data_IF_413228806041
#
_entry.id   IF_413228806041
#
_cell.length_a   1.000
_cell.length_b   1.000
_cell.length_c   1.000
_cell.angle_alpha   90.00
_cell.angle_beta   90.00
_cell.angle_gamma   90.00
#
_symmetry.space_group_name_H-M   'P 1'
#
loop_
_entity.id
_entity.type
_entity.pdbx_description
1 polymer ?
#
# COMPACT_ATOMS: atom_id res chain seq x y z
N UNK A 1 52.16 44.52 -16.45
CA UNK A 1 50.25 44.39 -16.01
C UNK A 1 49.92 43.38 -16.14
N UNK A 2 50.26 42.53 -14.63
CA UNK A 2 49.16 41.25 -15.04
C UNK A 2 48.40 41.38 -13.64
N UNK A 3 46.89 41.20 -15.05
CA UNK A 3 45.48 41.55 -14.53
C UNK A 3 45.70 40.06 -13.87
N UNK A 4 45.87 39.96 -12.52
CA UNK A 4 44.93 39.35 -11.46
C UNK A 4 43.77 38.71 -11.51
N UNK A 5 43.44 37.65 -12.15
CA UNK A 5 42.20 36.99 -12.88
C UNK A 5 41.48 36.57 -10.94
N UNK A 6 41.07 37.38 -10.34
CA UNK A 6 39.90 37.45 -9.39
C UNK A 6 38.61 35.73 -9.42
N UNK A 7 39.73 34.81 -9.25
CA UNK A 7 39.02 33.51 -8.99
C UNK A 7 37.73 33.08 -7.93
N UNK A 8 37.93 34.54 -7.20
CA UNK A 8 36.82 33.70 -5.99
C UNK A 8 35.16 34.25 -6.23
N UNK A 9 34.92 35.05 -7.39
CA UNK A 9 33.30 35.05 -8.10
C UNK A 9 32.97 33.87 -8.86
N UNK A 10 33.92 33.68 -9.79
CA UNK A 10 33.99 32.33 -10.59
C UNK A 10 33.56 30.97 -9.64
N UNK A 11 34.79 30.70 -8.30
CA UNK A 11 34.07 29.64 -7.58
C UNK A 11 33.15 29.94 -6.93
N UNK A 12 32.52 30.84 -6.34
CA UNK A 12 31.39 30.63 -5.93
C UNK A 12 30.15 30.97 -6.12
N UNK A 13 30.06 31.50 -7.94
CA UNK A 13 29.02 31.02 -8.64
C UNK A 13 29.02 29.81 -8.67
N UNK A 14 29.89 29.23 -9.50
CA UNK A 14 29.93 27.48 -9.08
C UNK A 14 29.21 26.75 -8.33
N UNK A 15 30.09 27.18 -7.45
CA UNK A 15 29.02 26.57 -5.34
C UNK A 15 27.72 26.85 -5.60
N UNK A 16 27.26 27.74 -5.90
CA UNK A 16 25.66 28.54 -5.79
C UNK A 16 25.14 28.02 -6.91
N UNK A 17 25.78 27.73 -7.77
CA UNK A 17 24.86 26.67 -9.20
C UNK A 17 24.64 25.24 -8.54
N UNK A 18 25.95 24.70 -7.65
CA UNK A 18 25.42 23.24 -7.71
C UNK A 18 24.70 23.32 -6.48
N UNK A 19 24.73 23.77 -4.90
CA UNK A 19 23.65 23.96 -4.31
C UNK A 19 22.19 24.32 -4.79
N UNK A 20 22.11 25.08 -5.57
CA UNK A 20 20.81 25.49 -6.20
C UNK A 20 20.15 24.26 -7.08
N UNK A 21 21.02 23.56 -8.16
CA UNK A 21 20.48 22.27 -8.40
C UNK A 21 20.18 21.26 -7.77
N UNK A 22 20.82 20.84 -6.67
CA UNK A 22 20.56 19.46 -5.64
C UNK A 22 19.69 20.43 -4.80
N UNK A 23 19.59 21.32 -4.41
CA UNK A 23 17.90 21.76 -3.88
C UNK A 23 17.33 21.59 -4.20
N UNK A 24 17.05 21.88 -5.82
CA UNK A 24 15.80 21.72 -6.66
C UNK A 24 15.77 20.58 -6.95
N UNK A 25 16.24 19.65 -7.27
CA UNK A 25 16.40 18.32 -7.57
C UNK A 25 15.97 17.64 -6.40
N UNK A 26 16.39 17.93 -5.05
CA UNK A 26 15.38 17.80 -3.58
C UNK A 26 14.09 17.65 -3.52
N UNK A 27 13.54 18.81 -3.70
CA UNK A 27 12.47 19.85 -3.68
C UNK A 27 11.76 18.84 -4.64
N UNK A 28 11.61 18.88 -6.19
CA UNK A 28 11.30 18.37 -6.59
C UNK A 28 10.71 16.98 -6.94
N UNK A 29 11.71 16.16 -6.23
CA UNK A 29 11.86 14.44 -5.90
C UNK A 29 10.72 14.53 -4.70
N UNK A 30 10.66 15.33 -3.93
CA UNK A 30 9.85 15.65 -2.67
C UNK A 30 8.11 15.84 -3.04
N UNK A 31 8.01 16.75 -3.84
CA UNK A 31 6.91 16.93 -4.59
C UNK A 31 6.17 15.86 -5.17
N UNK A 32 7.41 15.35 -6.47
CA UNK A 32 6.30 14.19 -6.93
C UNK A 32 6.23 13.01 -6.36
N UNK A 33 6.94 12.63 -4.72
CA UNK A 33 6.48 11.71 -3.95
C UNK A 33 5.53 11.61 -3.20
N UNK A 34 5.27 13.29 -2.82
CA UNK A 34 3.94 13.12 -1.87
C UNK A 34 2.81 13.05 -3.27
N UNK A 35 3.13 14.10 -4.24
CA UNK A 35 1.75 13.59 -5.48
C UNK A 35 1.40 12.47 -5.95
N UNK A 36 2.22 11.48 -6.19
CA UNK A 36 2.28 9.98 -6.58
C UNK A 36 1.33 9.67 -5.39
N UNK A 37 1.72 9.62 -3.77
CA UNK A 37 1.12 9.16 -2.79
C UNK A 37 -0.52 9.41 -2.61
N UNK A 38 -0.51 10.85 -3.20
CA UNK A 38 -2.01 11.12 -2.95
C UNK A 38 -2.57 10.70 -4.18
N UNK A 39 -1.94 10.13 -5.54
CA UNK A 39 -3.05 9.85 -6.20
C UNK A 39 -3.06 8.45 -6.26
N UNK A 40 -2.18 8.03 -5.60
CA UNK A 40 -2.41 6.00 -4.67
C UNK A 40 -3.74 6.44 -3.80
N UNK A 41 -3.79 7.50 -3.05
CA UNK A 41 -4.61 7.80 -2.60
C UNK A 41 -6.07 8.15 -2.81
N UNK A 42 -6.41 8.88 -3.90
CA UNK A 42 -7.22 9.76 -4.91
C UNK A 42 -8.19 7.84 -5.50
N UNK A 43 -6.82 6.50 -5.96
CA UNK A 43 -7.15 5.89 -6.84
C UNK A 43 -8.26 4.83 -5.75
N UNK A 44 -7.67 4.68 -4.64
CA UNK A 44 -8.63 4.21 -3.64
C UNK A 44 -9.42 4.76 -2.69
N UNK A 45 -9.59 5.91 -2.48
CA UNK A 45 -10.85 6.54 -2.39
C UNK A 45 -12.09 6.44 -3.88
N UNK A 46 -11.48 6.34 -4.66
CA UNK A 46 -12.53 6.60 -5.73
C UNK A 46 -13.72 6.13 -5.96
N UNK A 47 -14.90 6.05 -6.30
CA UNK A 47 -16.60 5.67 -6.35
C UNK A 47 -16.34 4.47 -6.83
N UNK A 48 -15.05 4.24 -7.90
CA UNK A 48 -15.37 2.63 -8.43
C UNK A 48 -14.37 1.80 -7.69
N UNK A 49 -13.30 2.19 -6.72
CA UNK A 49 -12.83 1.29 -6.12
C UNK A 49 -13.36 1.25 -4.69
N UNK A 50 -14.51 2.49 -3.74
CA UNK A 50 -14.82 1.76 -3.10
C UNK A 50 -16.35 0.47 -3.43
N UNK A 51 -16.85 0.23 -4.40
CA UNK A 51 -17.18 -0.60 -5.03
C UNK A 51 -16.92 -1.68 -4.63
N UNK A 52 -15.38 -2.07 -5.23
CA UNK A 52 -14.61 -3.34 -5.63
C UNK A 52 -14.50 -3.46 -3.69
N UNK A 53 -13.93 -2.61 -2.89
CA UNK A 53 -14.27 -2.92 -1.28
C UNK A 53 -15.18 -3.54 -0.23
N UNK A 54 -16.31 -2.78 -1.13
CA UNK A 54 -17.53 -3.15 -0.56
C UNK A 54 -17.69 -4.72 -1.06
N UNK A 55 -17.74 -5.23 -2.31
CA UNK A 55 -17.99 -6.65 -3.16
C UNK A 55 -17.12 -7.72 -2.17
N UNK A 56 -16.22 -7.29 -2.57
CA UNK A 56 -14.85 -7.81 -1.88
C UNK A 56 -15.13 -7.94 0.26
N UNK A 57 -15.54 -7.15 0.62
CA UNK A 57 -15.99 -7.39 2.26
C UNK A 57 -17.36 -8.28 2.59
N UNK A 58 -18.65 -8.36 1.45
CA UNK A 58 -19.23 -9.05 1.52
C UNK A 58 -18.94 -10.24 1.07
N UNK A 59 -17.55 -10.98 0.10
CA UNK A 59 -16.90 -11.98 -0.06
C UNK A 59 -16.59 -12.78 0.85
N UNK A 60 -15.70 -11.76 1.99
CA UNK A 60 -15.15 -12.93 2.81
C UNK A 60 -16.19 -13.18 3.90
N UNK A 61 -16.85 -11.59 4.33
CA UNK A 61 -17.84 -11.96 5.12
C UNK A 61 -18.73 -13.11 5.21
N UNK A 62 -19.23 -13.41 3.95
CA UNK A 62 -20.09 -14.54 3.65
C UNK A 62 -19.48 -15.97 3.76
N UNK A 63 -18.05 -15.41 3.25
CA UNK A 63 -17.53 -17.40 3.16
C UNK A 63 -16.18 -17.28 4.37
N UNK A 64 -16.34 -17.11 5.72
CA UNK A 64 -15.47 -16.02 6.33
C UNK A 64 -13.94 -17.44 6.58
N UNK A 65 -14.11 -19.08 6.19
CA UNK A 65 -13.75 -20.03 6.51
C UNK A 65 -12.51 -20.60 5.33
N UNK A 66 -13.26 -19.63 3.68
CA UNK A 66 -12.94 -20.24 2.81
C UNK A 66 -11.14 -19.21 2.02
N UNK A 67 -10.47 -20.26 1.43
CA UNK A 67 -9.50 -19.95 0.72
C UNK A 67 -9.55 -19.45 -0.61
N UNK A 68 -8.74 -18.38 -1.19
CA UNK A 68 -8.73 -17.89 -2.43
C UNK A 68 -9.11 -18.48 -3.51
N UNK A 69 -8.63 -20.04 -3.56
CA UNK A 69 -9.10 -20.76 -4.36
C UNK A 69 -10.57 -21.62 -4.18
N UNK A 70 -10.42 -21.73 -3.39
CA UNK A 70 -12.19 -22.16 -2.98
C UNK A 70 -12.73 -21.29 -3.56
N UNK A 71 -12.65 -19.67 -3.05
CA UNK A 71 -13.72 -18.60 -3.21
C UNK A 71 -13.77 -18.59 -4.91
N UNK A 72 -12.84 -18.95 -5.63
CA UNK A 72 -12.60 -18.86 -6.69
C UNK A 72 -13.45 -19.73 -7.46
N UNK A 73 -13.43 -20.88 -6.94
CA UNK A 73 -14.55 -22.23 -7.65
C UNK A 73 -15.48 -22.10 -7.47
N UNK A 74 -16.06 -21.29 -5.87
CA UNK A 74 -17.65 -21.19 -5.88
C UNK A 74 -18.23 -19.96 -6.92
N UNK A 75 -17.62 -19.14 -6.98
CA UNK A 75 -18.34 -17.95 -7.53
C UNK A 75 -17.97 -17.93 -9.03
N UNK A 76 -17.16 -18.85 -9.35
CA UNK A 76 -16.60 -19.20 -10.52
C UNK A 76 -18.10 -20.44 -11.34
N UNK A 77 -18.61 -21.06 -10.45
CA UNK A 77 -19.82 -22.16 -10.97
C UNK A 77 -20.84 -20.86 -10.71
N UNK A 78 -21.26 -20.36 -9.58
CA UNK A 78 -22.31 -19.41 -9.30
C UNK A 78 -22.24 -18.04 -10.48
N UNK A 79 -21.68 -18.04 -11.44
CA UNK A 79 -21.92 -16.84 -12.14
C UNK A 79 -21.83 -15.55 -11.57
N UNK A 80 -21.19 -15.28 -10.76
CA UNK A 80 -21.24 -13.94 -9.75
C UNK A 80 -19.28 -13.55 -9.59
N UNK A 81 -18.31 -13.94 -10.85
CA UNK A 81 -16.91 -13.19 -10.47
C UNK A 81 -16.78 -12.24 -10.13
N UNK A 82 -17.63 -11.37 -10.06
CA UNK A 82 -17.80 -9.69 -9.58
C UNK A 82 -16.84 -9.23 -8.41
N UNK A 83 -17.35 -10.40 -7.09
CA UNK A 83 -16.54 -10.26 -5.56
C UNK A 83 -15.23 -10.64 -5.90
N UNK A 84 -15.28 -12.45 -6.42
CA UNK A 84 -13.82 -12.45 -6.52
C UNK A 84 -12.62 -11.99 -7.11
N UNK A 85 -13.39 -10.82 -8.30
CA UNK A 85 -12.29 -9.61 -9.13
C UNK A 85 -12.34 -8.47 -8.45
N UNK A 86 -13.18 -8.14 -7.36
CA UNK A 86 -13.33 -7.46 -6.24
C UNK A 86 -12.45 -7.18 -5.16
N UNK A 87 -11.75 -8.78 -5.23
CA UNK A 87 -10.77 -8.81 -3.60
C UNK A 87 -9.10 -8.97 -4.81
N UNK A 88 -8.93 -9.21 -5.82
CA UNK A 88 -7.77 -9.14 -6.69
C UNK A 88 -7.44 -7.88 -6.38
N UNK A 89 -8.19 -6.93 -7.07
CA UNK A 89 -8.27 -5.48 -7.55
C UNK A 89 -7.76 -4.82 -6.27
N UNK A 90 -8.10 -5.56 -5.03
CA UNK A 90 -7.78 -4.59 -4.03
C UNK A 90 -5.91 -5.06 -3.49
N UNK A 91 -5.58 -6.64 -3.82
CA UNK A 91 -4.66 -6.88 -3.54
C UNK A 91 -4.44 -6.25 -5.06
N UNK A 92 -4.24 -6.27 -5.89
CA UNK A 92 -3.27 -5.74 -6.80
C UNK A 92 -2.83 -3.96 -6.71
N UNK A 93 -3.91 -3.29 -5.96
CA UNK A 93 -3.77 -2.24 -5.56
C UNK A 93 -2.46 -2.16 -4.21
N UNK A 94 -2.71 -2.80 -3.25
CA UNK A 94 -1.62 -2.94 -2.48
C UNK A 94 -0.01 -3.45 -3.19
N UNK A 95 -0.03 -4.11 -4.22
CA UNK A 95 0.78 -4.67 -4.67
C UNK A 95 1.36 -3.72 -5.41
N UNK A 96 0.73 -2.90 -6.54
CA UNK A 96 1.37 -1.31 -6.97
C UNK A 96 2.09 -0.68 -5.99
N UNK A 97 1.37 -0.25 -4.58
CA UNK A 97 1.75 0.31 -3.86
C UNK A 97 3.25 -0.14 -3.08
N UNK A 98 3.36 -1.14 -2.93
CA UNK A 98 4.84 -1.98 -2.52
C UNK A 98 5.25 -1.52 -3.62
N UNK A 99 5.25 -1.96 -4.91
CA UNK A 99 6.07 -1.77 -5.72
C UNK A 99 6.73 -0.11 -5.57
N UNK A 100 5.98 0.67 -5.59
CA UNK A 100 5.94 2.39 -5.44
C UNK A 100 7.33 2.48 -4.26
N UNK A 101 6.12 2.11 -2.87
CA UNK A 101 7.16 1.82 -2.10
C UNK A 101 8.84 1.57 -2.16
N UNK A 102 8.96 0.17 -2.37
CA UNK A 102 10.15 -0.37 -2.85
C UNK A 102 11.04 0.50 -3.70
N UNK A 103 10.47 1.38 -4.32
CA UNK A 103 11.46 1.90 -5.44
C UNK A 103 11.64 3.44 -5.53
N UNK A 104 11.15 3.55 -3.97
CA UNK A 104 11.26 5.52 -3.62
C UNK A 104 10.25 6.32 -4.63
N UNK A 105 8.84 6.14 -5.23
CA UNK A 105 8.02 6.22 -5.52
C UNK A 105 6.96 7.23 -5.04
N UNK A 106 7.04 7.04 -3.68
CA UNK A 106 5.97 7.82 -2.74
C UNK A 106 6.66 8.48 -1.73
N UNK A 107 5.82 9.11 -1.14
CA UNK A 107 6.34 9.69 -0.01
C UNK A 107 6.06 8.69 1.51
N UNK A 108 7.11 7.84 2.00
CA UNK A 108 7.41 7.60 3.03
C UNK A 108 6.83 7.64 4.27
N UNK A 109 6.81 9.17 4.82
CA UNK A 109 6.13 9.65 5.76
C UNK A 109 4.45 10.10 5.79
N UNK A 110 4.05 10.10 4.59
CA UNK A 110 2.52 10.37 4.94
C UNK A 110 1.92 9.07 4.47
N UNK A 111 2.50 8.39 3.86
CA UNK A 111 1.83 6.49 2.66
C UNK A 111 1.47 5.62 4.19
N UNK A 112 2.13 6.03 5.62
CA UNK A 112 1.32 4.89 6.90
C UNK A 112 0.41 5.51 6.81
N UNK A 113 0.31 6.84 7.22
CA UNK A 113 -1.38 7.67 7.52
C UNK A 113 -2.26 7.25 6.73
N UNK A 114 -2.00 7.55 5.34
CA UNK A 114 -3.26 7.29 4.09
C UNK A 114 -3.37 5.72 4.10
N UNK A 115 -2.47 4.92 4.51
CA UNK A 115 -3.17 3.57 3.99
C UNK A 115 -2.50 2.76 4.69
N UNK A 116 -2.30 2.85 6.01
CA UNK A 116 -1.58 1.95 7.34
C UNK A 116 -2.83 0.85 7.90
N UNK A 117 -3.94 1.58 8.78
CA UNK A 117 -5.01 1.17 9.18
C UNK A 117 -5.94 0.15 8.19
N UNK A 118 -6.46 0.80 7.12
CA UNK A 118 -7.29 0.09 6.10
C UNK A 118 -6.30 -1.38 5.65
N UNK A 119 -4.76 -1.13 5.50
CA UNK A 119 -4.42 -2.07 4.65
C UNK A 119 -4.36 -3.53 5.73
N UNK A 120 -3.76 -2.57 7.09
CA UNK A 120 -3.59 -3.91 8.22
C UNK A 120 -5.04 -4.84 8.05
N UNK A 121 -6.26 -3.88 8.40
CA UNK A 121 -7.56 -4.48 8.49
C UNK A 121 -7.62 -5.66 7.09
N UNK A 122 -7.63 -5.30 5.57
CA UNK A 122 -7.43 -6.48 4.63
C UNK A 122 -6.43 -7.39 4.93
N UNK A 123 -5.50 -6.84 5.58
CA UNK A 123 -4.09 -7.99 5.79
C UNK A 123 -4.56 -9.12 6.81
N UNK A 124 -4.88 -9.08 7.46
CA UNK A 124 -5.41 -10.07 8.68
C UNK A 124 -6.76 -10.26 8.43
N UNK A 125 -7.18 -9.37 7.98
CA UNK A 125 -9.01 -9.92 7.51
C UNK A 125 -8.75 -10.73 6.47
N UNK A 126 -8.04 -10.78 5.80
CA UNK A 126 -8.03 -11.10 3.96
C UNK A 126 -6.93 -12.22 3.63
N UNK A 127 -5.93 -11.45 3.83
CA UNK A 127 -4.86 -12.10 2.68
C UNK A 127 -3.65 -12.68 3.83
N UNK A 128 -3.55 -12.48 5.09
CA UNK A 128 -2.79 -13.34 5.99
C UNK A 128 -3.02 -14.91 5.41
N UNK A 129 -4.64 -15.28 6.11
CA UNK A 129 -4.75 -16.59 5.88
C UNK A 129 -4.61 -17.44 4.45
N UNK A 130 -4.61 -16.46 3.53
CA UNK A 130 -4.47 -16.79 1.74
C UNK A 130 -3.23 -16.68 1.58
N UNK A 131 -2.64 -16.03 1.57
CA UNK A 131 -1.67 -15.65 0.79
C UNK A 131 0.43 -16.15 1.75
N UNK A 132 -0.19 -16.56 3.08
CA UNK A 132 1.14 -16.65 3.56
C UNK A 132 1.25 -18.52 4.00
N UNK A 133 -0.03 -19.27 3.72
CA UNK A 133 0.04 -20.63 4.62
C UNK A 133 -0.01 -21.57 2.56
N UNK A 134 -0.10 -21.07 1.53
CA UNK A 134 -0.63 -22.03 0.64
C UNK A 134 0.20 -21.87 -0.92
N UNK A 135 0.56 -20.63 -0.81
CA UNK A 135 0.82 -20.17 -2.19
C UNK A 135 2.35 -20.09 -2.92
N UNK A 136 3.13 -20.72 -3.57
CA UNK A 136 4.69 -19.84 -3.73
C UNK A 136 4.50 -18.66 -4.95
N UNK A 137 3.24 -17.66 -4.66
CA UNK A 137 2.75 -16.64 -5.29
C UNK A 137 3.41 -15.49 -4.88
N UNK A 138 4.24 -14.67 -5.79
CA UNK A 138 4.93 -13.62 -5.91
C UNK A 138 4.70 -12.30 -5.27
N UNK A 139 2.72 -12.26 -5.48
CA UNK A 139 1.98 -11.47 -4.51
C UNK A 139 1.82 -11.94 -3.26
N UNK A 140 2.23 -13.16 -2.48
CA UNK A 140 1.89 -13.52 -1.13
C UNK A 140 3.37 -12.45 -0.55
N UNK A 141 4.43 -13.24 -1.09
CA UNK A 141 5.82 -11.95 -0.54
C UNK A 141 5.44 -10.39 -0.77
N UNK A 142 5.07 -10.32 -1.58
CA UNK A 142 4.86 -8.69 -1.84
C UNK A 142 4.07 -7.83 -0.45
N UNK A 143 2.77 -9.11 -0.19
CA UNK A 143 1.65 -8.42 0.44
C UNK A 143 2.47 -8.67 2.24
N UNK A 144 3.30 -9.87 2.35
CA UNK A 144 4.40 -9.55 3.92
C UNK A 144 5.51 -8.67 3.83
N UNK A 145 5.92 -8.35 3.07
CA UNK A 145 6.87 -7.42 2.75
C UNK A 145 6.32 -6.10 3.24
N UNK A 146 4.96 -5.44 2.56
CA UNK A 146 3.84 -4.33 2.83
C UNK A 146 3.94 -4.38 4.12
N UNK A 147 3.38 -5.78 4.89
CA UNK A 147 3.03 -5.56 5.91
C UNK A 147 4.29 -5.54 7.03
N UNK A 148 4.76 -6.20 6.96
CA UNK A 148 5.96 -5.54 7.55
C UNK A 148 6.76 -4.49 7.69
N UNK A 149 6.73 -3.51 6.56
CA UNK A 149 6.86 -2.32 6.25
C UNK A 149 5.81 -1.34 6.63
N UNK A 150 4.55 -1.50 6.90
CA UNK A 150 3.34 -0.85 7.74
C UNK A 150 4.06 -0.85 9.41
N UNK A 151 4.27 -2.19 9.74
CA UNK A 151 4.51 -2.55 10.58
C UNK A 151 5.62 -1.16 11.71
N UNK A 152 6.97 -1.08 10.59
CA UNK A 152 7.84 -0.31 10.85
C UNK A 152 7.91 0.75 10.94
N UNK A 153 6.48 1.32 10.25
CA UNK A 153 6.35 2.73 9.65
C UNK A 153 5.18 3.32 10.25
N UNK A 154 4.02 2.79 10.62
CA UNK A 154 2.94 3.32 11.82
C UNK A 154 3.24 3.65 13.16
N UNK A 155 2.88 4.01 13.99
CA UNK A 155 2.62 4.10 15.42
C UNK A 155 3.07 2.97 15.52
N UNK A 156 3.21 1.97 16.53
CA UNK A 156 3.04 0.75 17.00
C UNK A 156 1.68 0.86 18.04
N UNK A 157 1.20 1.13 18.54
CA UNK A 157 -0.10 1.49 19.43
C UNK A 157 -0.90 1.31 18.30
N UNK A 158 -0.83 2.38 17.43
CA UNK A 158 -1.81 2.30 16.22
C UNK A 158 -2.13 0.95 15.66
N UNK A 159 -1.04 0.29 15.10
CA UNK A 159 -0.72 -0.89 14.44
C UNK A 159 -1.37 -1.64 14.91
N UNK A 160 -0.61 -2.08 16.37
CA UNK A 160 -1.34 -3.08 17.43
C UNK A 160 -3.11 -3.33 17.69
N UNK A 161 -3.15 -1.62 18.04
CA UNK A 161 -5.05 -1.92 17.90
C UNK A 161 -5.46 -2.21 16.84
N UNK A 162 -5.13 -2.25 15.58
CA UNK A 162 -6.18 -2.38 14.07
C UNK A 162 -6.11 -3.65 13.77
N UNK A 163 -4.96 -4.59 13.93
CA UNK A 163 -4.61 -5.43 14.11
C UNK A 163 -5.37 -6.76 14.86
N UNK A 164 -5.64 -6.13 16.19
CA UNK A 164 -6.23 -6.58 17.23
C UNK A 164 -7.79 -6.64 16.91
N UNK A 165 -8.50 -5.22 16.28
CA UNK A 165 -9.34 -5.17 15.53
C UNK A 165 -10.04 -5.76 14.67
N UNK A 166 -9.07 -6.19 13.91
CA UNK A 166 -9.38 -7.00 12.68
C UNK A 166 -9.52 -8.40 12.86
N UNK A 167 -8.67 -9.41 14.05
CA UNK A 167 -9.10 -10.30 14.34
C UNK A 167 -10.15 -10.55 14.80
N UNK A 168 -11.02 -9.66 16.17
CA UNK A 168 -11.54 -9.71 16.78
C UNK A 168 -13.08 -9.78 16.03
N UNK A 169 -13.03 -8.86 14.37
CA UNK A 169 -13.83 -9.04 14.20
C UNK A 169 -14.49 -10.43 12.94
N UNK A 170 -13.53 -10.93 12.75
CA UNK A 170 -12.92 -11.87 12.03
C UNK A 170 -13.68 -13.37 12.68
N UNK A 171 -13.36 -13.46 14.33
CA UNK A 171 -13.54 -14.23 14.41
C UNK A 171 -15.61 -13.76 14.94
N UNK A 172 -15.85 -12.92 15.24
CA UNK A 172 -17.29 -12.14 15.36
C UNK A 172 -17.81 -13.07 14.21
N UNK A 173 -17.40 -13.06 13.31
CA UNK A 173 -18.34 -13.32 11.76
C UNK A 173 -18.14 -14.86 11.46
N UNK A 174 -16.76 -15.29 12.00
CA UNK A 174 -16.81 -17.43 11.74
C UNK A 174 -17.62 -17.94 12.61
N UNK A 175 -18.01 -17.09 14.08
CA UNK A 175 -18.75 -17.48 14.69
C UNK A 175 -20.68 -17.61 14.84
N UNK A 176 -20.54 -16.59 13.66
CA UNK A 176 -22.22 -16.45 13.05
C UNK A 176 -22.64 -17.23 12.47
N UNK A 177 -21.83 -18.15 11.70
CA UNK A 177 -21.77 -18.54 10.67
C UNK A 177 -22.07 -20.13 10.62
N UNK A 178 -21.41 -20.49 12.11
CA UNK A 178 -21.99 -22.36 12.61
C UNK A 178 -23.13 -22.39 12.78
#
# INVERSE_FOLDING_TARGET
MTEGFNLIPVISGVIGALIGATSANYFASKSRKSNQTFEFHKEFNSTSFSKYRSEAYLLIKNHPNKNYDELWEEEFHGNNEVRTISLYMIMRFYQRLWLAIKYDKIDNQIAPDLFGEVFVWWYYFSFEKNLVEGTSWTAGGQMLQLERWFQKNMNVVIYKNEMNNALERLIAISNKVQ
#
